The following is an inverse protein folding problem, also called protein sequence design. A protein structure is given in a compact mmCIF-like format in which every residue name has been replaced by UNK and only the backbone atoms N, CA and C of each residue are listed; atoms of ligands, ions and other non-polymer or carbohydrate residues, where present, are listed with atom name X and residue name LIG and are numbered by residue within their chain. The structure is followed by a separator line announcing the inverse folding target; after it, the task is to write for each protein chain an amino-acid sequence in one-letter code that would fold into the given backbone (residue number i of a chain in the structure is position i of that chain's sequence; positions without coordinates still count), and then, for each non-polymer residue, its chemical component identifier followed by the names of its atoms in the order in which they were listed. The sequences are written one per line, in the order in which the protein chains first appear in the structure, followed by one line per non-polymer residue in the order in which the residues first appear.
data_IF_810569587345
#
_entry.id   IF_810569587345
#
_cell.length_a   1.000
_cell.length_b   1.000
_cell.length_c   1.000
_cell.angle_alpha   90.00
_cell.angle_beta   90.00
_cell.angle_gamma   90.00
#
_symmetry.space_group_name_H-M   'P 1'
#
loop_
_entity.id
_entity.type
_entity.pdbx_description
1 polymer ?
#
# COMPACT_ATOMS: atom_id res chain seq x y z
N UNK A 1 8.25 19.10 -4.56
CA UNK A 1 9.81 19.48 -4.95
C UNK A 1 9.26 18.91 -6.57
N UNK A 2 9.89 19.90 -7.61
CA UNK A 2 9.22 19.48 -9.51
C UNK A 2 10.52 19.11 -9.70
N UNK A 3 10.18 17.66 -9.61
CA UNK A 3 11.05 16.15 -10.22
C UNK A 3 11.26 16.63 -11.41
N UNK A 4 12.33 16.77 -12.39
CA UNK A 4 12.44 17.25 -13.41
C UNK A 4 11.83 16.04 -14.57
N UNK A 5 11.28 16.99 -15.55
CA UNK A 5 10.63 15.68 -16.64
C UNK A 5 11.89 14.26 -17.11
N UNK A 6 13.10 14.92 -17.59
CA UNK A 6 14.04 13.87 -17.68
C UNK A 6 14.07 12.54 -16.84
N UNK A 7 14.27 13.00 -15.23
CA UNK A 7 14.11 11.99 -14.01
C UNK A 7 12.60 11.01 -14.20
N UNK A 8 11.81 11.81 -14.75
CA UNK A 8 10.53 10.80 -15.04
C UNK A 8 10.26 10.02 -16.06
N UNK A 9 11.12 10.36 -17.06
CA UNK A 9 11.36 9.56 -18.33
C UNK A 9 12.15 8.11 -17.92
N UNK A 10 13.31 8.78 -17.69
CA UNK A 10 13.97 7.64 -17.11
C UNK A 10 13.41 6.50 -16.05
N UNK A 11 12.43 6.76 -15.21
CA UNK A 11 11.54 6.13 -14.61
C UNK A 11 10.22 5.64 -15.13
N UNK A 12 9.94 5.89 -16.46
CA UNK A 12 8.76 5.62 -16.66
C UNK A 12 8.84 4.17 -17.15
N UNK A 13 9.98 3.52 -17.86
CA UNK A 13 9.88 2.21 -17.74
C UNK A 13 9.72 1.12 -17.36
N UNK A 14 10.63 1.95 -15.94
CA UNK A 14 10.54 0.85 -14.31
C UNK A 14 9.25 1.17 -14.19
N UNK A 15 8.01 1.87 -14.02
CA UNK A 15 6.55 2.34 -13.53
C UNK A 15 6.06 1.45 -14.59
N UNK A 16 5.97 1.01 -15.42
CA UNK A 16 5.30 0.86 -16.22
C UNK A 16 5.77 -0.88 -16.27
N UNK A 17 6.76 -1.72 -16.01
CA UNK A 17 6.98 -3.17 -15.58
C UNK A 17 6.96 -3.31 -14.31
N UNK A 18 6.62 -1.92 -13.22
CA UNK A 18 5.66 -2.11 -11.89
C UNK A 18 7.22 -2.54 -10.88
N UNK A 19 8.23 -2.46 -11.23
CA UNK A 19 9.33 -2.58 -10.15
C UNK A 19 10.00 -1.35 -10.11
N UNK A 20 9.26 -0.28 -10.06
CA UNK A 20 9.27 0.93 -9.30
C UNK A 20 9.59 0.43 -7.66
N UNK A 21 10.00 1.33 -6.25
CA UNK A 21 9.24 2.00 -5.18
C UNK A 21 7.92 2.32 -5.24
N UNK A 22 7.48 2.00 -3.89
CA UNK A 22 6.27 3.20 -3.84
C UNK A 22 6.01 4.47 -3.59
N UNK A 23 7.65 5.13 -3.24
CA UNK A 23 8.07 5.99 -3.20
C UNK A 23 8.32 6.76 -4.65
N UNK A 24 9.10 6.12 -5.53
CA UNK A 24 8.93 6.53 -6.78
C UNK A 24 7.88 6.47 -7.89
N UNK A 25 7.01 5.45 -7.33
CA UNK A 25 5.79 5.43 -8.07
C UNK A 25 4.88 7.03 -7.61
N UNK A 26 4.60 7.18 -6.41
CA UNK A 26 4.06 8.48 -6.01
C UNK A 26 4.60 9.86 -6.63
N UNK A 27 5.65 9.75 -6.69
CA UNK A 27 6.56 10.93 -7.32
C UNK A 27 5.80 11.37 -8.95
N UNK A 28 6.24 9.93 -9.32
CA UNK A 28 5.93 9.94 -10.91
C UNK A 28 4.37 10.24 -11.50
N UNK A 29 3.64 9.35 -10.50
CA UNK A 29 1.69 10.02 -10.45
C UNK A 29 1.68 11.15 -10.04
N UNK A 30 2.36 11.73 -9.23
CA UNK A 30 2.07 14.00 -8.91
C UNK A 30 2.77 14.13 -9.82
N UNK A 31 4.05 13.98 -10.86
CA UNK A 31 4.64 14.86 -11.92
C UNK A 31 3.29 14.33 -13.35
N UNK A 32 3.14 13.23 -13.25
CA UNK A 32 1.62 13.24 -14.09
C UNK A 32 0.46 13.47 -14.03
N UNK A 33 0.45 14.55 -12.91
CA UNK A 33 -1.32 15.48 -12.83
C UNK A 33 -0.86 16.82 -13.26
N UNK A 34 0.56 17.04 -13.53
CA UNK A 34 0.83 18.50 -14.08
C UNK A 34 1.39 18.41 -14.83
N UNK A 35 2.41 17.75 -16.02
CA UNK A 35 2.81 17.68 -16.86
C UNK A 35 2.12 16.92 -17.99
N UNK A 36 1.68 17.51 -19.27
CA UNK A 36 1.30 16.91 -20.33
C UNK A 36 2.17 16.05 -21.00
N UNK A 37 3.40 16.24 -20.75
CA UNK A 37 4.64 15.87 -21.68
C UNK A 37 4.89 14.88 -21.35
N UNK A 38 5.13 14.50 -20.58
CA UNK A 38 5.33 12.98 -19.59
C UNK A 38 3.97 12.29 -19.64
N UNK A 39 2.97 12.44 -19.80
CA UNK A 39 1.62 11.67 -19.64
C UNK A 39 1.98 11.39 -21.06
N UNK A 40 2.24 12.43 -22.46
CA UNK A 40 2.15 11.89 -23.88
C UNK A 40 3.90 11.33 -24.22
N UNK A 41 4.88 11.04 -23.71
CA UNK A 41 5.57 10.10 -23.58
C UNK A 41 5.32 8.85 -22.90
N UNK A 42 4.48 8.46 -21.87
CA UNK A 42 3.68 7.39 -20.88
C UNK A 42 3.00 7.04 -22.17
N UNK A 43 1.86 7.56 -23.10
CA UNK A 43 1.16 6.89 -23.87
C UNK A 43 1.84 6.39 -24.89
N UNK A 44 2.82 6.79 -25.49
CA UNK A 44 3.50 6.24 -26.69
C UNK A 44 4.41 5.34 -26.21
N UNK A 45 5.02 5.49 -25.17
CA UNK A 45 5.75 3.62 -24.95
C UNK A 45 5.02 2.75 -24.29
N UNK A 46 3.33 3.22 -24.64
CA UNK A 46 2.26 2.35 -24.13
C UNK A 46 1.37 1.53 -25.66
N UNK A 47 1.72 2.86 -26.49
CA UNK A 47 0.83 2.79 -27.91
C UNK A 47 1.72 1.85 -28.58
N UNK A 48 3.23 1.89 -28.79
CA UNK A 48 4.10 0.96 -29.02
C UNK A 48 3.70 -0.78 -29.11
N UNK A 49 2.69 -1.20 -28.36
CA UNK A 49 1.83 -2.24 -27.84
C UNK A 49 0.64 -1.86 -28.57
N UNK A 50 0.15 -3.87 -29.78
CA UNK A 50 -0.89 -3.38 -30.23
C UNK A 50 -2.45 -2.84 -30.05
N UNK A 51 -2.87 -1.81 -30.61
CA UNK A 51 -3.54 -0.46 -30.04
C UNK A 51 -5.12 -1.16 -29.70
N UNK A 52 -5.39 -1.91 -29.99
CA UNK A 52 -6.77 -3.03 -29.73
C UNK A 52 -6.59 -3.22 -28.18
N UNK A 53 -5.72 -3.84 -27.56
CA UNK A 53 -5.76 -4.61 -26.74
C UNK A 53 -5.31 -4.14 -25.58
N UNK A 54 -4.73 -2.93 -25.68
CA UNK A 54 -3.72 -1.53 -24.61
C UNK A 54 -5.02 -1.01 -23.90
N UNK A 55 -5.85 -0.40 -24.61
CA UNK A 55 -7.14 0.33 -23.76
C UNK A 55 -8.11 -0.77 -23.01
N UNK A 56 -8.28 -1.79 -22.98
CA UNK A 56 -8.99 -2.70 -22.22
C UNK A 56 -8.05 -3.20 -21.00
N UNK A 57 -6.93 -3.19 -21.49
CA UNK A 57 -5.74 -3.69 -20.62
C UNK A 57 -5.60 -2.85 -19.31
N UNK A 58 -5.26 -1.54 -19.66
CA UNK A 58 -5.39 -0.49 -18.91
C UNK A 58 -6.43 -0.12 -17.76
N UNK A 59 -7.35 -0.39 -18.51
CA UNK A 59 -9.07 -0.53 -17.58
C UNK A 59 -8.97 -1.41 -16.64
N UNK A 60 -8.56 -2.66 -17.46
CA UNK A 60 -8.59 -3.93 -15.89
C UNK A 60 -7.19 -3.86 -15.71
N UNK A 61 -6.16 -3.66 -15.21
CA UNK A 61 -5.01 -3.43 -14.53
C UNK A 61 -5.36 -1.97 -13.71
N UNK A 62 -6.33 -0.90 -13.91
CA UNK A 62 -6.52 0.16 -13.48
C UNK A 62 -7.67 -0.49 -12.43
N UNK A 63 -8.34 -1.31 -12.82
CA UNK A 63 -9.76 -1.94 -12.05
C UNK A 63 -9.19 -3.15 -10.98
N UNK A 64 -8.21 -4.06 -11.41
CA UNK A 64 -7.31 -5.00 -10.36
C UNK A 64 -6.65 -4.67 -9.19
N UNK A 65 -5.74 -3.41 -10.09
CA UNK A 65 -5.22 -2.87 -8.82
C UNK A 65 -6.14 -1.83 -7.56
N UNK A 66 -7.36 -1.44 -8.30
CA UNK A 66 -8.19 -0.97 -7.19
C UNK A 66 -8.97 -2.09 -6.39
N UNK A 67 -9.35 -3.36 -7.18
CA UNK A 67 -9.59 -4.39 -6.08
C UNK A 67 -8.52 -4.56 -5.28
N UNK A 68 -6.95 -5.08 -5.62
CA UNK A 68 -6.61 -5.06 -4.76
C UNK A 68 -5.51 -4.46 -3.61
N UNK A 69 -6.01 -2.75 -3.93
CA UNK A 69 -5.91 -1.83 -2.85
C UNK A 69 -7.00 -2.05 -1.47
N UNK A 70 -7.83 -2.47 -2.73
CA UNK A 70 -9.78 -2.65 -1.38
C UNK A 70 -9.41 -4.07 -0.58
N UNK A 71 -8.66 -4.71 -1.00
CA UNK A 71 -8.79 -5.53 -0.57
C UNK A 71 -7.46 -6.29 0.51
N UNK A 72 -6.02 -5.31 0.63
CA UNK A 72 -5.26 -4.90 1.28
C UNK A 72 -5.60 -4.19 2.36
N UNK A 73 -6.15 -3.18 2.02
CA UNK A 73 -7.23 -2.31 3.44
C UNK A 73 -7.78 -2.88 4.15
N UNK A 74 -8.80 -4.17 3.20
CA UNK A 74 -9.71 -4.50 3.90
C UNK A 74 -9.02 -5.87 4.72
N UNK A 75 -7.88 -6.53 4.62
CA UNK A 75 -7.23 -7.47 5.11
C UNK A 75 -6.65 -6.63 6.22
N UNK A 76 -6.03 -5.27 6.15
CA UNK A 76 -5.61 -4.53 7.28
C UNK A 76 -6.60 -4.41 8.66
N UNK A 77 -7.82 -4.38 8.15
CA UNK A 77 -8.90 -4.14 8.88
C UNK A 77 -9.08 -5.00 9.66
N UNK A 78 -8.90 -6.16 9.45
CA UNK A 78 -8.81 -7.26 10.07
C UNK A 78 -8.02 -7.57 10.88
N UNK A 79 -7.07 -7.65 10.53
CA UNK A 79 -5.55 -8.03 11.21
C UNK A 79 -5.38 -6.54 12.34
N UNK A 80 -6.08 -5.59 12.51
CA UNK A 80 -5.93 -4.79 13.71
C UNK A 80 -7.06 -5.45 14.68
N UNK A 81 -8.17 -5.60 14.55
CA UNK A 81 -9.48 -6.03 15.40
C UNK A 81 -8.72 -7.09 16.33
N UNK A 82 -8.05 -8.21 14.99
CA UNK A 82 -7.74 -9.47 15.69
C UNK A 82 -6.88 -9.09 17.01
N UNK A 83 -5.65 -8.32 16.53
CA UNK A 83 -4.90 -7.57 17.31
C UNK A 83 -4.83 -7.25 18.99
N UNK A 84 -6.06 -6.17 18.57
CA UNK A 84 -6.60 -5.15 19.66
C UNK A 84 -7.02 -6.40 20.70
N UNK A 85 -8.03 -7.40 20.30
CA UNK A 85 -8.44 -8.49 21.40
C UNK A 85 -7.49 -9.44 21.54
N UNK A 86 -6.66 -9.66 21.26
CA UNK A 86 -5.42 -10.39 21.82
C UNK A 86 -4.80 -9.92 23.03
N UNK A 87 -4.18 -8.47 22.78
CA UNK A 87 -4.19 -7.51 23.60
C UNK A 87 -4.36 -7.40 25.16
N UNK A 88 -6.18 -7.39 24.98
CA UNK A 88 -7.04 -7.20 26.21
C UNK A 88 -6.99 -8.18 26.63
N UNK A 89 -6.93 -9.69 26.29
CA UNK A 89 -6.92 -10.49 27.03
C UNK A 89 -5.50 -10.98 27.65
N UNK A 90 -4.76 -10.76 27.13
CA UNK A 90 -3.09 -10.83 27.74
C UNK A 90 -3.38 -9.88 29.25
N UNK A 91 -3.55 -8.63 28.70
CA UNK A 91 -3.71 -7.69 29.86
C UNK A 91 -4.61 -7.93 31.26
N UNK A 92 -5.87 -8.59 30.87
CA UNK A 92 -7.11 -9.22 31.97
C UNK A 92 -6.32 -10.07 32.71
N UNK A 93 -5.28 -11.06 31.62
CA UNK A 93 -4.31 -12.28 32.54
C UNK A 93 -3.68 -11.90 32.77
N UNK A 94 -2.71 -10.84 32.78
CA UNK A 94 -1.64 -10.33 33.78
C UNK A 94 -2.34 -9.51 34.99
N UNK A 95 -3.61 -9.18 34.86
CA UNK A 95 -4.21 -8.71 35.70
C UNK A 95 -4.75 -9.44 37.21
N UNK A 96 -4.87 -10.87 37.00
CA UNK A 96 -5.55 -11.55 37.34
C UNK A 96 -4.11 -12.28 38.83
N UNK A 97 -3.30 -12.46 37.53
CA UNK A 97 -1.87 -12.89 37.74
C UNK A 97 -1.30 -12.48 39.51
N UNK A 98 -1.24 -10.78 39.13
CA UNK A 98 -0.56 -9.83 39.78
C UNK A 98 -2.06 -10.02 41.23
N UNK A 99 -3.14 -9.98 40.94
CA UNK A 99 -4.04 -9.99 41.90
C UNK A 99 -4.12 -11.30 43.00
N UNK A 100 -3.63 -12.64 42.38
CA UNK A 100 -3.66 -13.86 42.86
C UNK A 100 -2.36 -13.12 43.56
N UNK A 101 -0.90 -13.07 43.22
CA UNK A 101 0.23 -12.65 43.70
C UNK A 101 0.25 -12.58 44.82
N UNK A 102 -0.63 -10.79 44.95
CA UNK A 102 -0.59 -10.06 45.78
C UNK A 102 -1.50 -10.58 47.22
N UNK A 103 -2.89 -11.38 46.94
CA UNK A 103 -3.79 -12.27 47.67
C UNK A 103 -2.97 -13.01 48.40
N UNK A 104 -1.92 -13.73 47.95
CA UNK A 104 -0.75 -14.53 47.83
C UNK A 104 0.02 -14.74 49.45
N UNK A 105 0.31 -13.04 48.99
CA UNK A 105 2.16 -12.60 49.72
C UNK A 105 0.75 -11.86 51.11
N UNK A 106 -0.31 -11.47 50.77
CA UNK A 106 -1.56 -10.87 51.90
C UNK A 106 -1.70 -12.23 53.10
N UNK A 107 -1.95 -13.23 52.35
CA UNK A 107 -2.96 -14.60 53.47
C UNK A 107 -1.91 -15.34 53.66
N UNK A 108 -1.02 -15.39 52.89
CA UNK A 108 0.39 -16.71 53.36
C UNK A 108 1.18 -16.37 54.22
N UNK A 109 1.37 -15.00 55.17
CA UNK A 109 2.34 -14.27 56.43
C UNK A 109 1.03 -14.52 57.28
#
# INVERSE_FOLDING_TARGET
MKVSCEVIKDLLPLYIDDICSEESRQLIVEHLQTCETCKAELAAMKDDLPIDTYQQNLKEAQVVKKIAKKWKKGMLKSFVKGGIITLLILAIISIILFFVADLSLVFGK
#
